data_IF_442765783503
#
_entry.id   IF_442765783503
#
_cell.length_a   1.000
_cell.length_b   1.000
_cell.length_c   1.000
_cell.angle_alpha   90.00
_cell.angle_beta   90.00
_cell.angle_gamma   90.00
#
_symmetry.space_group_name_H-M   'P 1'
#
loop_
_entity.id
_entity.type
_entity.pdbx_description
1 polymer ?
#
# COMPACT_ATOMS: atom_id res chain seq x y z
N UNK A 1 31.85 -11.25 -59.99
CA UNK A 1 30.92 -12.68 -59.44
C UNK A 1 31.03 -13.06 -58.04
N UNK A 2 29.70 -13.01 -57.80
CA UNK A 2 29.22 -14.48 -56.90
C UNK A 2 28.00 -13.46 -56.26
N UNK A 3 27.00 -14.09 -56.38
CA UNK A 3 25.19 -14.22 -55.97
C UNK A 3 24.96 -14.69 -54.45
N UNK A 4 24.24 -14.55 -53.67
CA UNK A 4 23.20 -14.70 -52.99
C UNK A 4 23.25 -16.17 -52.18
N UNK A 5 22.37 -16.52 -51.64
CA UNK A 5 21.46 -15.77 -50.46
C UNK A 5 21.49 -16.00 -49.10
N UNK A 6 20.92 -15.59 -47.88
CA UNK A 6 19.26 -14.94 -47.94
C UNK A 6 19.00 -15.48 -46.68
N UNK A 7 17.81 -14.59 -45.89
CA UNK A 7 17.56 -14.54 -44.52
C UNK A 7 17.10 -13.61 -43.57
N UNK A 8 16.05 -13.13 -44.24
CA UNK A 8 15.23 -11.94 -43.42
C UNK A 8 14.72 -12.62 -42.12
N UNK A 9 15.23 -11.28 -40.97
CA UNK A 9 14.32 -11.21 -39.84
C UNK A 9 14.11 -10.18 -39.11
N UNK A 10 13.16 -9.06 -39.06
CA UNK A 10 13.39 -8.24 -38.48
C UNK A 10 12.67 -8.23 -36.85
N UNK A 11 13.64 -7.53 -36.54
CA UNK A 11 13.10 -7.27 -34.68
C UNK A 11 13.86 -5.56 -34.40
N UNK A 12 13.07 -4.88 -34.81
CA UNK A 12 12.78 -3.35 -34.53
C UNK A 12 12.39 -3.42 -32.61
N UNK A 13 13.64 -3.10 -32.07
CA UNK A 13 13.20 -2.82 -30.89
C UNK A 13 13.49 -1.63 -30.69
N UNK A 14 12.45 -0.39 -30.59
CA UNK A 14 13.01 1.04 -30.12
C UNK A 14 12.88 1.54 -28.71
N UNK A 15 14.25 1.25 -28.73
CA UNK A 15 14.19 1.63 -26.66
C UNK A 15 14.04 3.30 -27.35
N UNK A 16 12.94 3.85 -26.61
CA UNK A 16 12.31 5.19 -26.23
C UNK A 16 12.80 5.35 -24.88
N UNK A 17 13.72 6.49 -24.42
CA UNK A 17 13.63 6.88 -23.04
C UNK A 17 12.51 7.74 -22.88
N UNK A 18 11.76 7.25 -21.49
CA UNK A 18 11.15 8.58 -21.31
C UNK A 18 11.33 8.46 -20.24
N UNK A 19 12.83 10.02 -20.87
CA UNK A 19 12.63 11.10 -19.77
C UNK A 19 11.44 12.20 -19.71
N UNK A 20 10.76 12.27 -18.35
CA UNK A 20 10.15 12.63 -17.91
C UNK A 20 10.40 14.35 -17.73
N UNK A 21 10.18 14.91 -18.77
CA UNK A 21 10.37 16.60 -18.40
C UNK A 21 8.64 17.20 -18.36
N UNK A 22 8.81 17.46 -17.31
CA UNK A 22 7.25 18.29 -17.01
C UNK A 22 7.51 19.70 -17.85
N UNK A 23 7.13 19.67 -19.49
CA UNK A 23 7.19 21.34 -19.62
C UNK A 23 5.57 21.79 -20.03
N UNK A 24 5.36 22.73 -18.76
CA UNK A 24 4.10 23.45 -19.16
C UNK A 24 3.26 23.70 -20.26
N UNK A 25 3.47 23.24 -21.16
CA UNK A 25 2.47 22.95 -22.73
C UNK A 25 1.33 22.82 -22.42
N UNK A 26 0.24 24.27 -22.89
CA UNK A 26 -1.21 23.85 -22.89
C UNK A 26 -1.44 22.77 -23.68
N UNK A 27 -2.80 21.88 -23.22
CA UNK A 27 -2.75 20.90 -23.42
C UNK A 27 -3.67 20.87 -25.23
N UNK A 28 -3.40 19.94 -25.90
CA UNK A 28 -3.56 19.70 -27.20
C UNK A 28 -5.04 19.68 -27.13
N UNK A 29 -5.93 19.78 -28.39
CA UNK A 29 -6.98 20.09 -27.91
C UNK A 29 -7.93 18.47 -28.75
N UNK A 30 -8.68 17.88 -27.99
CA UNK A 30 -8.72 16.08 -28.27
C UNK A 30 -8.40 15.47 -27.22
N UNK A 31 -6.85 15.46 -26.63
CA UNK A 31 -6.78 14.65 -25.42
C UNK A 31 -7.56 14.55 -24.69
N UNK A 32 -8.25 13.45 -23.75
CA UNK A 32 -8.91 13.44 -22.38
C UNK A 32 -8.10 13.97 -21.14
N UNK A 33 -8.27 14.95 -21.00
CA UNK A 33 -7.50 15.44 -19.93
C UNK A 33 -8.04 14.90 -18.83
N UNK A 34 -6.83 14.10 -18.30
CA UNK A 34 -6.69 13.63 -17.02
C UNK A 34 -6.39 14.29 -16.22
N UNK A 35 -7.53 14.75 -15.41
CA UNK A 35 -6.76 15.58 -14.20
C UNK A 35 -5.62 15.28 -13.67
N UNK A 36 -4.29 16.15 -13.08
CA UNK A 36 -3.12 15.51 -12.22
C UNK A 36 -3.57 14.47 -11.30
N UNK A 37 -2.94 13.53 -11.80
CA UNK A 37 -2.77 11.86 -11.02
C UNK A 37 -1.99 12.29 -9.86
N UNK A 38 -2.62 12.64 -8.49
CA UNK A 38 -1.74 12.05 -7.05
C UNK A 38 -1.01 11.32 -7.12
N UNK A 39 -0.25 12.12 -6.56
CA UNK A 39 1.31 10.85 -6.11
C UNK A 39 0.85 10.60 -4.24
N UNK A 40 0.93 9.60 -3.73
CA UNK A 40 1.45 9.24 -2.44
C UNK A 40 2.52 8.24 -2.18
N UNK A 41 3.40 9.12 -1.40
CA UNK A 41 4.78 8.20 -0.67
C UNK A 41 4.48 7.01 0.29
N UNK A 42 4.98 5.71 0.08
CA UNK A 42 4.42 4.99 1.24
C UNK A 42 4.93 5.07 2.35
N UNK A 43 6.10 6.00 3.20
CA UNK A 43 6.50 6.52 4.66
C UNK A 43 5.25 7.27 4.60
N UNK A 44 4.47 8.07 4.12
CA UNK A 44 3.47 9.33 4.38
C UNK A 44 2.33 8.45 5.02
N UNK A 45 2.04 7.45 4.36
CA UNK A 45 0.58 6.53 4.67
C UNK A 45 0.45 5.75 5.81
N UNK A 46 -0.40 5.07 6.43
CA UNK A 46 -0.59 4.52 7.36
C UNK A 46 -1.69 2.93 6.67
N UNK A 47 -1.34 1.91 6.92
CA UNK A 47 -1.87 0.73 5.61
C UNK A 47 -2.44 -0.11 7.12
N UNK A 48 -3.60 -0.90 6.62
CA UNK A 48 -4.29 -1.92 7.06
C UNK A 48 -4.43 -3.22 5.78
N UNK A 49 -4.42 -4.13 6.24
CA UNK A 49 -4.53 -5.48 5.63
C UNK A 49 -5.97 -6.31 5.84
N UNK A 50 -6.49 -6.39 5.03
CA UNK A 50 -7.90 -7.34 5.19
C UNK A 50 -8.36 -8.30 4.34
N UNK A 51 -8.28 -9.56 4.86
CA UNK A 51 -9.06 -10.93 3.86
C UNK A 51 -10.53 -10.37 3.96
N UNK A 52 -11.12 -10.72 3.13
CA UNK A 52 -12.27 -10.72 2.96
C UNK A 52 -13.40 -12.04 3.49
N UNK A 53 -13.96 -11.96 4.36
CA UNK A 53 -14.49 -12.89 4.85
C UNK A 53 -15.57 -13.56 3.65
N UNK A 54 -15.91 -15.17 4.42
CA UNK A 54 -16.44 -16.07 3.80
C UNK A 54 -17.55 -15.07 2.84
N UNK A 55 -18.00 -15.25 1.71
CA UNK A 55 -18.91 -14.24 0.57
C UNK A 55 -18.84 -13.16 0.40
N UNK A 56 -17.99 -12.30 0.78
CA UNK A 56 -17.46 -11.08 0.81
C UNK A 56 -16.31 -10.92 -0.44
N UNK A 57 -16.81 -9.78 -1.32
CA UNK A 57 -15.93 -9.21 -1.85
C UNK A 57 -14.83 -8.54 -1.30
N UNK A 58 -13.37 -8.41 -2.20
CA UNK A 58 -12.23 -7.57 -1.62
C UNK A 58 -13.10 -6.04 -1.17
N UNK A 59 -13.76 -5.57 -2.61
CA UNK A 59 -14.31 -4.18 -2.15
C UNK A 59 -14.92 -3.99 -1.12
N UNK A 60 -15.97 -4.82 -1.04
CA UNK A 60 -16.53 -4.63 0.29
C UNK A 60 -16.39 -5.03 1.75
N UNK A 61 -14.78 -5.50 1.83
CA UNK A 61 -13.85 -5.91 3.21
C UNK A 61 -12.80 -4.33 3.46
N UNK A 62 -13.03 -3.30 2.56
CA UNK A 62 -12.03 -2.14 3.05
C UNK A 62 -13.00 -1.18 3.87
N UNK A 63 -12.11 -0.58 4.78
CA UNK A 63 -12.15 0.41 5.40
C UNK A 63 -12.71 1.25 5.30
N UNK A 64 -13.88 1.77 5.49
CA UNK A 64 -14.53 2.93 5.49
C UNK A 64 -15.34 3.77 6.45
N UNK A 65 -14.42 3.58 7.93
CA UNK A 65 -15.29 4.59 8.99
C UNK A 65 -14.54 5.56 8.59
N UNK A 66 -14.66 7.05 8.72
CA UNK A 66 -14.41 8.33 9.00
C UNK A 66 -14.01 8.55 10.15
N UNK A 67 -14.69 8.43 11.34
CA UNK A 67 -14.32 8.77 13.03
C UNK A 67 -13.59 7.46 13.69
N UNK A 68 -12.84 7.51 14.59
CA UNK A 68 -11.95 6.68 15.54
C UNK A 68 -11.85 7.21 16.81
N UNK A 69 -12.67 6.72 17.64
CA UNK A 69 -12.11 7.00 18.89
C UNK A 69 -11.26 5.52 20.25
N UNK A 70 -10.30 5.07 18.83
CA UNK A 70 -9.31 4.53 19.67
C UNK A 70 -8.24 4.51 20.72
N UNK A 71 -8.68 3.70 22.35
CA UNK A 71 -7.96 3.79 23.50
C UNK A 71 -6.89 2.88 23.34
N UNK A 72 -6.10 3.65 24.19
CA UNK A 72 -5.08 2.55 24.56
C UNK A 72 -5.37 0.92 25.04
N UNK A 73 -6.13 0.65 26.13
CA UNK A 73 -6.82 -0.03 26.42
C UNK A 73 -7.77 -1.06 25.18
N UNK A 74 -7.97 -0.14 24.12
CA UNK A 74 -8.60 -0.88 23.02
C UNK A 74 -7.28 -1.54 21.94
N UNK A 75 -6.32 -1.05 22.35
CA UNK A 75 -5.35 -1.73 21.59
C UNK A 75 -4.63 -2.28 22.20
N UNK A 76 -4.29 -2.74 23.78
CA UNK A 76 -3.80 -3.41 24.60
C UNK A 76 -4.97 -5.17 24.54
N UNK A 77 -5.97 -4.72 24.78
CA UNK A 77 -7.11 -5.45 24.65
C UNK A 77 -7.20 -6.75 23.22
N UNK A 78 -6.89 -5.33 22.03
CA UNK A 78 -6.89 -6.53 20.80
C UNK A 78 -5.21 -7.39 20.55
N UNK A 79 -4.40 -6.66 20.95
CA UNK A 79 -3.03 -7.69 21.44
C UNK A 79 -3.25 -8.73 22.17
N UNK A 80 -3.95 -8.71 23.31
CA UNK A 80 -4.17 -9.71 24.26
C UNK A 80 -5.24 -10.75 23.62
N UNK A 81 -6.53 -10.47 23.01
CA UNK A 81 -7.51 -11.33 22.62
C UNK A 81 -6.98 -11.79 21.24
N UNK A 82 -6.61 -12.01 20.57
CA UNK A 82 -5.98 -12.24 18.80
C UNK A 82 -7.19 -12.94 18.30
N UNK A 83 -7.78 -13.75 19.15
CA UNK A 83 -9.48 -14.38 18.65
C UNK A 83 -10.42 -13.63 18.56
N UNK A 84 -10.07 -12.37 19.06
CA UNK A 84 -11.55 -11.35 18.84
C UNK A 84 -12.87 -12.26 19.55
N UNK A 85 -12.21 -12.58 20.75
CA UNK A 85 -13.50 -13.26 21.57
C UNK A 85 -14.49 -12.21 22.18
N UNK A 86 -16.06 -11.86 21.78
CA UNK A 86 -16.55 -11.35 21.81
C UNK A 86 -16.81 -9.85 20.86
N UNK A 87 -15.95 -9.98 19.88
CA UNK A 87 -15.89 -9.13 18.77
C UNK A 87 -15.42 -7.65 19.28
N UNK A 88 -14.65 -7.71 20.41
CA UNK A 88 -13.83 -6.33 21.18
C UNK A 88 -13.00 -5.15 20.30
N UNK A 89 -12.31 -6.24 19.42
CA UNK A 89 -11.11 -6.20 18.98
C UNK A 89 -11.35 -4.51 18.12
N UNK A 90 -10.54 -3.95 18.36
CA UNK A 90 -10.57 -2.36 17.17
C UNK A 90 -9.60 -2.92 15.86
N UNK A 91 -9.89 -2.15 15.27
CA UNK A 91 -8.84 -2.53 13.90
C UNK A 91 -7.15 -1.16 13.83
N UNK A 92 -6.46 -2.09 13.65
CA UNK A 92 -4.92 -1.91 13.38
C UNK A 92 -4.61 -1.91 12.47
N UNK A 93 -3.11 -0.73 12.69
CA UNK A 93 -2.68 -0.19 11.54
C UNK A 93 -1.29 -0.27 11.74
N UNK A 94 -0.42 -0.40 10.14
CA UNK A 94 1.29 -0.33 10.15
C UNK A 94 1.37 0.70 9.54
N UNK A 95 2.59 1.45 9.29
CA UNK A 95 2.94 2.50 8.45
C UNK A 95 4.69 1.90 7.91
N UNK A 96 4.24 2.96 6.65
CA UNK A 96 5.41 2.60 5.49
C UNK A 96 5.55 1.21 5.18
N UNK A 97 7.18 1.07 4.73
CA UNK A 97 7.72 -0.04 4.41
C UNK A 97 7.56 -1.45 5.49
N UNK A 98 7.26 -0.96 6.57
CA UNK A 98 7.33 -1.65 8.27
C UNK A 98 5.97 -3.14 7.97
N UNK A 99 4.53 -2.04 7.14
CA UNK A 99 3.55 -2.75 6.88
C UNK A 99 3.77 -3.92 5.74
N UNK A 100 4.64 -3.20 4.73
CA UNK A 100 5.17 -4.51 3.45
C UNK A 100 5.46 -5.34 3.66
N UNK A 101 6.73 -5.59 4.86
CA UNK A 101 7.37 -6.40 5.46
C UNK A 101 6.46 -7.37 6.44
N UNK A 102 5.84 -7.04 7.34
CA UNK A 102 4.70 -6.93 8.25
C UNK A 102 3.67 -8.14 7.46
N UNK A 103 3.51 -7.42 6.19
CA UNK A 103 2.43 -8.41 5.20
C UNK A 103 2.33 -9.32 4.41
N UNK A 104 3.93 -9.90 4.71
CA UNK A 104 5.00 -10.75 3.79
C UNK A 104 4.92 -10.31 2.32
N UNK A 105 4.49 -9.13 1.85
CA UNK A 105 5.22 -8.29 0.10
C UNK A 105 6.49 -8.22 -0.15
N UNK A 106 7.22 -8.07 1.00
CA UNK A 106 8.68 -7.63 0.74
C UNK A 106 9.13 -8.19 1.89
N UNK A 107 10.48 -8.33 2.29
CA UNK A 107 11.49 -8.43 2.77
C UNK A 107 12.32 -8.01 3.54
N UNK A 108 11.83 -6.89 4.61
CA UNK A 108 13.26 -6.35 4.51
C UNK A 108 13.48 -6.87 6.44
N UNK A 109 14.98 -6.09 6.40
CA UNK A 109 15.84 -6.52 7.36
C UNK A 109 14.94 -6.73 9.05
N UNK A 110 14.87 -7.27 9.42
CA UNK A 110 14.22 -7.14 10.94
C UNK A 110 12.81 -7.04 11.11
N UNK A 111 12.19 -7.67 10.47
CA UNK A 111 10.24 -7.85 10.49
C UNK A 111 9.95 -9.33 10.71
N UNK A 112 9.24 -9.48 11.53
CA UNK A 112 9.16 -10.87 11.13
C UNK A 112 7.78 -11.04 11.00
N UNK A 113 7.26 -11.61 9.58
CA UNK A 113 5.83 -11.67 9.08
C UNK A 113 4.86 -12.12 9.15
N UNK A 114 3.81 -11.79 9.71
CA UNK A 114 2.09 -11.83 9.69
C UNK A 114 1.88 -12.83 8.55
N UNK A 115 2.20 -14.61 7.98
CA UNK A 115 1.42 -15.29 7.19
C UNK A 115 -0.03 -15.05 7.25
N UNK A 116 -0.17 -14.90 5.64
CA UNK A 116 -1.67 -14.77 5.15
C UNK A 116 -2.42 -13.87 4.69
N UNK A 117 -1.47 -12.65 5.42
CA UNK A 117 -1.92 -10.91 4.70
C UNK A 117 -1.78 -11.18 3.29
N UNK A 118 -1.08 -11.57 2.86
CA UNK A 118 -0.76 -11.50 1.47
C UNK A 118 -1.38 -11.77 0.06
N UNK A 119 -2.88 -12.66 0.53
CA UNK A 119 -3.12 -13.19 0.06
C UNK A 119 -4.05 -12.41 -1.52
N UNK A 120 -3.86 -12.61 -2.57
CA UNK A 120 -4.52 -11.93 -4.14
C UNK A 120 -5.57 -10.83 -3.77
N UNK A 121 -6.45 -11.46 -2.94
CA UNK A 121 -7.82 -11.57 -2.31
C UNK A 121 -7.39 -10.01 -1.63
N UNK A 122 -6.88 -10.25 -0.79
CA UNK A 122 -6.39 -9.04 0.36
C UNK A 122 -6.55 -7.75 -0.11
N UNK A 123 -7.70 -7.18 0.69
CA UNK A 123 -7.75 -5.92 0.61
C UNK A 123 -6.93 -4.65 1.35
N UNK A 124 -6.00 -4.04 0.94
CA UNK A 124 -5.28 -3.36 1.06
C UNK A 124 -5.53 -1.75 1.03
N UNK A 125 -6.14 -1.07 2.73
CA UNK A 125 -6.82 0.10 3.10
C UNK A 125 -5.77 0.96 3.42
N UNK A 126 -5.50 1.89 2.06
CA UNK A 126 -4.49 3.17 2.79
C UNK A 126 -5.02 4.14 3.41
N UNK A 127 -4.58 5.13 4.24
CA UNK A 127 -4.81 6.23 4.92
C UNK A 127 -3.73 6.95 4.08
N UNK A 128 -4.37 7.83 2.77
CA UNK A 128 -3.26 8.50 2.39
C UNK A 128 -2.95 9.93 3.49
N UNK A 129 -1.41 10.27 3.22
CA UNK A 129 -1.00 11.44 4.06
C UNK A 129 -1.94 12.50 4.59
N UNK A 130 -2.95 12.84 4.01
CA UNK A 130 -4.26 13.93 3.98
C UNK A 130 -4.40 13.16 5.55
N UNK A 131 -5.24 12.23 5.29
CA UNK A 131 -5.62 11.59 6.23
C UNK A 131 -4.72 11.29 7.73
N UNK A 132 -3.55 10.65 7.29
CA UNK A 132 -2.59 11.05 8.37
C UNK A 132 -2.63 11.88 9.22
N UNK A 133 -2.70 13.18 8.42
CA UNK A 133 -2.72 14.53 9.49
C UNK A 133 -3.79 14.65 10.12
N UNK A 134 -4.93 14.03 10.52
CA UNK A 134 -5.54 14.26 11.08
C UNK A 134 -5.96 13.43 11.91
N UNK A 135 -5.14 12.17 12.07
CA UNK A 135 -5.23 11.26 13.02
C UNK A 135 -4.22 11.45 14.49
N UNK A 136 -4.15 10.95 15.07
CA UNK A 136 -2.60 10.60 16.20
C UNK A 136 -2.81 8.95 16.24
N UNK A 137 -1.60 8.55 16.49
CA UNK A 137 -1.11 7.01 16.94
C UNK A 137 -1.68 6.83 17.98
N UNK A 138 -2.68 5.57 18.17
CA UNK A 138 -2.65 5.47 19.89
C UNK A 138 -2.08 3.72 19.90
N UNK A 139 -0.75 3.71 20.77
CA UNK A 139 -0.23 2.79 21.24
C UNK A 139 -0.97 1.75 22.69
N UNK A 140 -0.68 0.71 22.36
CA UNK A 140 -1.21 -0.37 23.69
C UNK A 140 -0.99 0.05 24.98
N UNK A 141 -1.49 0.31 26.15
CA UNK A 141 -1.52 0.52 27.07
C UNK A 141 -0.30 -0.37 28.02
N UNK A 142 0.36 -0.23 28.66
CA UNK A 142 1.84 -1.27 29.06
C UNK A 142 1.35 -2.10 29.66
N UNK A 143 0.56 -1.39 30.62
CA UNK A 143 -0.06 -1.75 32.50
C UNK A 143 -1.11 -2.53 32.19
N UNK A 144 -2.46 -2.90 30.92
CA UNK A 144 -2.78 -3.58 30.83
C UNK A 144 -2.41 -4.98 29.88
N UNK A 145 -1.18 -4.63 29.20
CA UNK A 145 -0.86 -5.57 27.93
C UNK A 145 -0.20 -6.74 28.50
N UNK A 146 -0.66 -7.75 28.20
CA UNK A 146 0.31 -9.16 28.54
C UNK A 146 1.44 -9.04 28.44
N UNK A 147 2.34 -9.52 29.15
CA UNK A 147 3.84 -9.51 29.52
C UNK A 147 4.40 -10.39 27.44
N UNK A 148 3.60 -11.25 27.46
CA UNK A 148 4.38 -11.75 26.32
C UNK A 148 4.10 -10.83 25.06
N UNK A 149 2.86 -10.11 24.94
CA UNK A 149 3.02 -9.09 23.79
C UNK A 149 3.40 -7.95 24.09
N UNK A 150 4.44 -7.52 24.79
CA UNK A 150 5.22 -6.54 25.23
C UNK A 150 6.78 -6.21 24.06
N UNK A 151 6.48 -6.91 23.38
CA UNK A 151 7.30 -6.88 22.17
C UNK A 151 7.25 -6.66 20.96
N UNK A 152 5.66 -6.42 20.47
CA UNK A 152 4.97 -6.27 19.43
C UNK A 152 5.24 -4.66 19.26
N UNK A 153 5.75 -4.24 18.06
CA UNK A 153 6.27 -2.83 17.86
C UNK A 153 5.70 -2.50 16.58
N UNK A 154 5.17 -1.41 15.88
CA UNK A 154 5.04 -1.03 14.91
C UNK A 154 3.46 -1.42 14.14
N UNK A 155 2.78 -1.33 15.18
CA UNK A 155 1.36 -1.69 15.27
C UNK A 155 0.41 -0.59 15.77
N UNK A 156 -0.10 -0.26 15.95
CA UNK A 156 -1.18 0.84 16.67
C UNK A 156 -2.34 0.90 15.97
N UNK A 157 -3.17 1.49 16.94
CA UNK A 157 -5.09 2.02 16.87
C UNK A 157 -4.29 3.66 15.94
N UNK A 158 -6.07 3.93 15.76
CA UNK A 158 -5.61 5.60 14.96
C UNK A 158 -6.81 5.97 16.02
N UNK A 159 -6.68 7.52 16.54
CA UNK A 159 -7.90 8.11 16.85
C UNK A 159 -7.70 9.62 15.90
N UNK A 160 -9.07 9.95 15.45
CA UNK A 160 -9.40 11.07 14.64
C UNK A 160 -9.27 12.14 15.74
N UNK A 161 -8.60 13.41 15.20
CA UNK A 161 -8.30 14.38 15.64
C UNK A 161 -9.59 15.65 14.88
N UNK A 162 -9.67 15.14 13.78
CA UNK A 162 -10.78 15.98 12.92
C UNK A 162 -10.94 14.78 12.19
N UNK A 163 -12.55 15.26 11.12
CA UNK A 163 -13.51 14.09 10.57
C UNK A 163 -12.47 13.95 9.73
N UNK A 164 -12.16 12.28 9.20
CA UNK A 164 -11.96 12.15 7.79
C UNK A 164 -12.70 11.83 6.53
N UNK A 165 -12.25 12.27 5.68
CA UNK A 165 -13.24 12.41 4.60
C UNK A 165 -12.84 10.64 3.43
N UNK A 166 -14.45 10.80 2.36
CA UNK A 166 -13.59 9.63 1.88
C UNK A 166 -12.37 9.54 1.03
N UNK A 167 -11.81 10.83 0.38
CA UNK A 167 -10.39 11.49 -0.19
C UNK A 167 -9.41 10.92 0.86
N UNK A 168 -9.54 10.58 1.60
CA UNK A 168 -8.18 10.06 2.47
C UNK A 168 -7.98 8.67 2.55
N UNK A 169 -8.83 8.30 2.20
CA UNK A 169 -8.59 6.87 2.32
C UNK A 169 -8.41 6.50 0.63
N UNK A 170 -7.75 5.32 0.30
CA UNK A 170 -7.49 4.64 -1.16
C UNK A 170 -7.20 3.26 -1.01
N UNK A 171 -7.19 2.94 -1.82
CA UNK A 171 -7.56 0.84 -1.67
C UNK A 171 -6.57 0.61 -3.05
N UNK A 172 -5.83 -1.09 -2.59
CA UNK A 172 -6.11 -1.73 -3.89
C UNK A 172 -6.08 -3.13 -3.18
N UNK A 173 -5.76 -4.21 -4.00
CA UNK A 173 -5.46 -5.69 -3.63
C UNK A 173 -3.97 -6.04 -3.58
N UNK A 174 -3.97 -7.13 -2.82
CA UNK A 174 -3.28 -7.75 -2.97
C UNK A 174 -2.11 -8.27 -4.16
N UNK A 175 -3.26 -8.79 -4.79
CA UNK A 175 -2.74 -9.14 -6.21
C UNK A 175 -1.97 -8.09 -7.11
N UNK A 176 -2.55 -6.68 -7.15
CA UNK A 176 -1.68 -5.74 -7.56
C UNK A 176 -0.72 -5.11 -7.07
N UNK A 177 -0.70 -5.30 -5.81
CA UNK A 177 0.59 -5.06 -4.95
C UNK A 177 1.61 -5.83 -5.18
N UNK A 178 1.24 -6.88 -5.37
CA UNK A 178 2.62 -8.46 -5.86
C UNK A 178 2.97 -7.89 -7.41
N UNK A 179 1.90 -7.30 -8.35
CA UNK A 179 2.74 -7.28 -9.77
C UNK A 179 4.00 -6.10 -9.37
N UNK A 180 3.05 -4.90 -8.89
CA UNK A 180 3.81 -3.97 -8.73
C UNK A 180 4.80 -4.13 -8.28
N UNK A 181 5.23 -4.69 -7.30
CA UNK A 181 6.47 -4.65 -6.82
C UNK A 181 7.44 -6.28 -7.48
N UNK A 182 6.68 -7.20 -8.13
CA UNK A 182 7.20 -8.08 -9.35
C UNK A 182 7.57 -7.66 -10.45
N UNK A 183 7.37 -5.97 -10.93
CA UNK A 183 7.20 -5.26 -12.34
C UNK A 183 8.92 -4.75 -11.52
N UNK A 184 8.77 -3.73 -10.28
CA UNK A 184 9.79 -3.31 -9.81
C UNK A 184 11.25 -4.50 -9.73
N UNK A 185 10.81 -5.62 -9.24
CA UNK A 185 12.52 -6.30 -9.29
C UNK A 185 12.76 -6.67 -10.50
N UNK A 186 11.69 -6.76 -11.44
CA UNK A 186 12.43 -7.18 -12.86
C UNK A 186 12.77 -5.89 -13.87
N UNK A 187 12.79 -5.06 -13.10
CA UNK A 187 13.07 -3.04 -13.57
C UNK A 187 14.78 -3.16 -13.05
N UNK A 188 14.72 -3.82 -11.63
CA UNK A 188 16.18 -3.51 -10.94
C UNK A 188 17.14 -4.48 -11.48
N UNK A 189 16.77 -5.69 -12.02
CA UNK A 189 17.72 -6.52 -12.84
C UNK A 189 18.00 -5.67 -14.07
N UNK A 190 17.69 -4.91 -14.55
CA UNK A 190 17.99 -3.95 -15.86
C UNK A 190 18.82 -2.92 -15.91
N UNK A 191 18.22 -1.93 -14.98
CA UNK A 191 18.29 -0.54 -14.69
C UNK A 191 18.77 -0.01 -13.22
N UNK A 192 20.05 0.60 -12.98
CA UNK A 192 20.55 1.07 -11.83
C UNK A 192 19.76 1.27 -10.30
N UNK A 193 19.86 1.00 -9.52
CA UNK A 193 19.05 0.60 -8.50
C UNK A 193 17.74 1.74 -7.79
N UNK A 194 17.58 2.52 -8.63
CA UNK A 194 16.57 3.89 -8.00
C UNK A 194 15.39 3.86 -8.51
N UNK A 195 14.71 2.40 -9.22
CA UNK A 195 13.70 2.63 -9.54
C UNK A 195 12.24 2.22 -8.20
N UNK A 196 11.52 3.15 -8.34
CA UNK A 196 10.26 3.35 -7.14
C UNK A 196 9.47 2.05 -8.13
N UNK A 197 8.59 1.25 -6.88
CA UNK A 197 7.96 0.50 -7.02
C UNK A 197 6.26 1.56 -7.45
N UNK A 198 5.75 1.22 -7.76
CA UNK A 198 3.85 1.86 -8.56
C UNK A 198 3.41 1.18 -8.38
N UNK A 199 1.90 1.20 -7.73
CA UNK A 199 0.95 0.39 -7.78
C UNK A 199 -0.17 1.53 -7.66
N UNK A 200 -1.54 1.31 -8.95
CA UNK A 200 -2.53 2.14 -8.66
C UNK A 200 -3.37 1.95 -7.47
N UNK A 201 -4.14 2.69 -6.69
CA UNK A 201 -5.45 2.63 -5.65
C UNK A 201 -6.21 3.25 -6.33
N UNK A 202 -7.61 3.29 -5.72
CA UNK A 202 -8.85 4.06 -5.79
C UNK A 202 -9.05 4.47 -4.97
N UNK A 203 -9.72 6.18 -4.42
CA UNK A 203 -10.14 6.61 -3.06
C UNK A 203 -10.90 5.90 -3.12
N UNK A 204 -11.61 6.17 -1.67
CA UNK A 204 -13.36 6.02 -1.56
C UNK A 204 -14.31 6.90 -2.65
N UNK A 205 -13.84 7.83 -2.84
CA UNK A 205 -14.87 8.76 -3.95
C UNK A 205 -14.39 8.43 -5.24
N UNK A 206 -13.80 7.22 -5.89
CA UNK A 206 -13.31 6.45 -6.79
C UNK A 206 -12.24 7.00 -7.51
N UNK A 207 -11.26 8.14 -7.50
CA UNK A 207 -10.19 8.92 -8.05
C UNK A 207 -9.13 8.06 -7.83
N UNK A 208 -8.50 8.38 -8.91
CA UNK A 208 -7.15 7.36 -8.81
C UNK A 208 -6.34 7.87 -8.06
N UNK A 209 -5.00 7.27 -7.44
CA UNK A 209 -3.80 7.82 -6.82
C UNK A 209 -3.16 6.88 -6.87
N UNK A 210 -1.56 6.75 -7.02
CA UNK A 210 -0.81 5.81 -6.98
C UNK A 210 0.25 6.57 -6.28
N UNK A 211 0.59 5.01 -5.18
CA UNK A 211 1.74 4.72 -4.38
C UNK A 211 2.64 4.42 -4.65
N UNK A 212 3.63 5.36 -4.58
CA UNK A 212 5.41 5.61 -5.01
C UNK A 212 5.74 4.61 -3.80
N UNK A 213 6.25 4.07 -3.68
CA UNK A 213 7.07 2.90 -2.74
C UNK A 213 8.41 2.00 -2.78
N UNK A 214 9.54 3.37 -2.41
CA UNK A 214 10.91 2.89 -2.00
C UNK A 214 11.24 1.95 -1.68
N UNK A 215 11.43 0.60 -2.24
CA UNK A 215 11.82 -0.74 -1.30
C UNK A 215 12.98 -1.03 -1.72
N UNK A 216 13.76 -1.45 -0.80
CA UNK A 216 15.31 -1.51 -0.14
C UNK A 216 15.14 -2.98 0.22
N UNK A 217 15.25 -4.57 -0.49
CA UNK A 217 15.82 -5.51 -0.23
C UNK A 217 17.00 -6.11 -0.28
N UNK A 218 17.58 -6.73 1.48
CA UNK A 218 18.94 -6.92 1.03
C UNK A 218 19.12 -8.00 0.03
#
# INVERSE_FOLDING_TARGET
MRFYPGGISSFWIILSPLLVYAVDDPPLPGTPYYGKIDLAYLNGCYFRFQNPRDGQTPISARVTRLDWQTTPEDVSRTFNDFGNANEQNVQLFLKGIGALGYANYVTPCGIIPQYGLNKDKTIVSVLLPTGVKKVEQVYANYETLDPVNRGVGGIFGIRTKEPLLDSDWAYTTGDLLKKAIAQWRELQNVFTPTTDAVVNLIRSDGTPVLLVMHITEP
#
